data_IF_365823285481
#
_entry.id   IF_365823285481
#
_cell.length_a   1.000
_cell.length_b   1.000
_cell.length_c   1.000
_cell.angle_alpha   90.00
_cell.angle_beta   90.00
_cell.angle_gamma   90.00
#
_symmetry.space_group_name_H-M   'P 1'
#
loop_
_entity.id
_entity.type
_entity.pdbx_description
1 polymer ?
#
# COMPACT_ATOMS: atom_id res chain seq x y z
N UNK A 1 -5.54 -10.42 10.21
CA UNK A 1 -6.31 -10.05 11.37
C UNK A 1 -5.36 -8.60 11.97
N UNK A 2 -5.61 -7.50 11.84
CA UNK A 2 -4.88 -6.36 12.68
C UNK A 2 -5.52 -6.22 13.59
N UNK A 3 -4.13 -5.71 14.75
CA UNK A 3 -4.00 -5.57 15.62
C UNK A 3 -3.72 -3.84 16.35
N UNK A 4 -4.66 -2.97 15.74
CA UNK A 4 -4.17 -1.69 16.34
C UNK A 4 -4.22 -1.32 17.74
N UNK A 5 -2.88 -0.68 18.22
CA UNK A 5 -2.57 -0.10 19.87
C UNK A 5 -2.43 1.00 19.37
N UNK A 6 -3.53 2.25 20.13
CA UNK A 6 -3.04 3.52 20.35
C UNK A 6 -1.79 3.60 20.97
N UNK A 7 -1.11 5.07 20.30
CA UNK A 7 0.37 5.62 21.11
C UNK A 7 -0.10 5.68 22.54
N UNK A 8 -0.25 5.92 23.33
CA UNK A 8 -0.71 6.54 25.12
C UNK A 8 -0.71 4.88 25.29
N UNK A 9 -1.20 3.97 24.93
CA UNK A 9 -1.22 2.31 25.39
C UNK A 9 0.40 1.84 25.43
N UNK A 10 1.05 2.19 24.37
CA UNK A 10 2.67 1.91 24.14
C UNK A 10 3.70 2.78 24.93
N UNK A 11 3.46 4.18 25.25
CA UNK A 11 3.95 4.90 26.16
C UNK A 11 3.78 4.79 27.49
N UNK A 12 2.26 4.29 27.76
CA UNK A 12 2.16 3.86 29.62
C UNK A 12 2.75 2.65 29.73
N UNK A 13 3.13 1.76 28.69
CA UNK A 13 4.27 0.39 28.77
C UNK A 13 5.45 0.55 28.40
N UNK A 14 5.99 1.63 28.37
CA UNK A 14 7.36 2.68 28.43
C UNK A 14 8.21 2.02 27.12
N UNK A 15 7.59 1.18 26.38
CA UNK A 15 7.90 0.84 24.96
C UNK A 15 8.23 2.22 23.99
N UNK A 16 8.00 3.39 24.55
CA UNK A 16 7.81 4.85 24.06
C UNK A 16 9.84 4.84 22.66
N UNK A 17 9.97 4.77 23.70
CA UNK A 17 11.76 5.25 22.94
C UNK A 17 12.04 3.60 21.61
N UNK A 18 11.79 2.64 21.73
CA UNK A 18 11.71 1.00 20.83
C UNK A 18 11.15 2.05 19.58
N UNK A 19 9.74 2.27 20.24
CA UNK A 19 8.24 2.36 19.20
C UNK A 19 8.91 4.36 18.35
N UNK A 20 9.64 5.09 18.94
CA UNK A 20 10.22 6.19 18.40
C UNK A 20 11.21 5.79 17.43
N UNK A 21 12.29 4.71 17.34
CA UNK A 21 13.06 4.66 17.15
C UNK A 21 12.51 3.89 15.75
N UNK A 22 11.56 2.56 15.81
CA UNK A 22 10.74 2.12 14.52
C UNK A 22 10.52 2.97 13.65
N UNK A 23 9.72 4.50 14.11
CA UNK A 23 9.43 5.31 13.29
C UNK A 23 10.03 5.73 12.94
N UNK A 24 11.17 6.62 13.46
CA UNK A 24 11.98 7.57 12.17
C UNK A 24 13.27 6.41 12.04
N UNK A 25 12.70 4.93 11.98
CA UNK A 25 13.28 4.07 10.81
C UNK A 25 12.59 4.10 9.46
N UNK A 26 11.21 4.63 9.76
CA UNK A 26 10.59 4.56 8.36
C UNK A 26 9.97 5.98 7.36
N UNK A 27 10.34 7.53 8.85
CA UNK A 27 10.02 8.63 8.28
C UNK A 27 7.97 8.53 8.18
N UNK A 28 7.12 7.17 8.20
CA UNK A 28 5.72 7.35 8.04
C UNK A 28 4.89 7.58 9.43
N UNK A 29 3.54 8.34 9.56
CA UNK A 29 2.71 8.10 10.55
C UNK A 29 2.24 7.16 10.29
N UNK A 30 2.20 6.22 9.91
CA UNK A 30 1.41 5.06 10.13
C UNK A 30 2.52 3.53 9.40
N UNK A 31 2.73 3.09 10.50
CA UNK A 31 3.51 1.34 10.17
C UNK A 31 2.51 0.51 10.33
N UNK A 32 2.82 -0.20 8.91
CA UNK A 32 1.69 -1.20 8.51
C UNK A 32 3.17 -2.17 8.37
N UNK A 33 3.18 -3.16 9.45
CA UNK A 33 4.18 -4.34 8.93
C UNK A 33 3.48 -5.32 8.64
N UNK A 34 3.47 -6.70 7.35
CA UNK A 34 2.64 -7.57 7.84
C UNK A 34 4.02 -8.36 8.00
N UNK A 35 4.00 -9.47 9.31
CA UNK A 35 4.60 -10.30 9.33
C UNK A 35 4.17 -11.61 9.84
N UNK A 36 4.88 -13.12 9.60
CA UNK A 36 3.68 -13.89 9.96
C UNK A 36 3.67 -14.18 11.38
N UNK A 37 2.50 -14.22 12.11
CA UNK A 37 2.07 -13.60 13.04
C UNK A 37 3.46 -15.23 13.76
N UNK A 38 3.95 -15.16 15.19
CA UNK A 38 4.65 -16.57 15.75
C UNK A 38 2.97 -17.32 16.23
N UNK A 39 3.23 -18.84 16.24
CA UNK A 39 2.09 -19.59 17.14
C UNK A 39 2.06 -19.13 18.05
N UNK A 40 2.36 -18.58 18.80
CA UNK A 40 2.18 -17.67 20.87
C UNK A 40 1.20 -16.53 20.20
N UNK A 41 1.51 -15.86 19.27
CA UNK A 41 1.02 -14.56 18.57
C UNK A 41 -0.63 -15.21 18.29
N UNK A 42 -1.37 -15.77 17.84
CA UNK A 42 -1.88 -16.68 16.66
C UNK A 42 -2.46 -17.76 18.03
N UNK A 43 -2.10 -18.35 19.12
CA UNK A 43 -2.93 -19.15 19.81
C UNK A 43 -3.62 -18.00 21.00
N UNK A 44 -2.81 -16.68 21.31
CA UNK A 44 -3.18 -15.43 22.31
C UNK A 44 -4.48 -14.94 22.12
N UNK A 45 -3.96 -14.51 20.36
CA UNK A 45 -5.11 -13.63 19.49
C UNK A 45 -6.94 -14.06 19.15
N UNK A 46 -6.27 -16.20 19.34
CA UNK A 46 -7.75 -16.85 19.38
C UNK A 46 -8.49 -16.60 21.27
N UNK A 47 -7.10 -17.09 21.75
CA UNK A 47 -8.06 -16.52 23.22
C UNK A 47 -9.01 -15.67 23.94
N UNK A 48 -8.42 -14.08 23.11
CA UNK A 48 -8.55 -13.11 23.24
C UNK A 48 -10.18 -12.87 22.19
N UNK A 49 -10.15 -13.55 21.57
CA UNK A 49 -11.47 -13.83 20.76
C UNK A 49 -12.41 -14.64 21.08
N UNK A 50 -11.96 -15.76 21.84
CA UNK A 50 -13.32 -16.48 22.58
C UNK A 50 -12.93 -16.75 23.97
N UNK A 51 -13.23 -15.51 24.56
CA UNK A 51 -12.86 -15.87 26.32
C UNK A 51 -13.61 -16.77 27.32
N UNK A 52 -12.62 -17.36 28.13
CA UNK A 52 -13.26 -18.22 28.74
C UNK A 52 -13.59 -17.73 30.16
N UNK A 53 -13.40 -16.70 30.42
CA UNK A 53 -13.53 -16.05 31.57
C UNK A 53 -14.44 -14.72 31.45
N UNK A 54 -15.35 -14.32 32.47
CA UNK A 54 -15.98 -13.16 32.60
C UNK A 54 -15.49 -12.12 33.77
N UNK A 55 -15.75 -11.07 33.94
CA UNK A 55 -15.76 -9.90 34.58
C UNK A 55 -14.13 -9.66 34.51
N UNK A 56 -13.88 -9.44 36.05
CA UNK A 56 -12.70 -8.46 36.36
C UNK A 56 -11.45 -9.05 36.18
N UNK A 57 -11.54 -10.63 36.54
CA UNK A 57 -10.34 -11.42 35.82
C UNK A 57 -10.01 -11.35 34.65
N UNK A 58 -11.06 -11.73 33.79
CA UNK A 58 -11.18 -11.85 32.07
C UNK A 58 -10.46 -10.48 31.67
N UNK A 59 -10.88 -9.21 32.20
CA UNK A 59 -9.94 -7.89 31.81
C UNK A 59 -8.59 -7.54 32.20
N UNK A 60 -8.43 -8.64 33.49
CA UNK A 60 -7.22 -8.58 33.34
C UNK A 60 -6.24 -9.51 33.17
N UNK A 61 -6.58 -10.79 32.50
CA UNK A 61 -6.41 -11.81 31.86
C UNK A 61 -6.04 -11.23 30.29
N UNK A 62 -7.02 -10.18 29.71
CA UNK A 62 -7.11 -9.39 28.18
C UNK A 62 -5.73 -8.45 28.03
N UNK A 63 -5.78 -7.84 29.32
CA UNK A 63 -4.68 -6.45 29.55
C UNK A 63 -3.05 -7.62 29.25
N UNK A 64 -2.88 -8.64 30.37
CA UNK A 64 -1.73 -9.21 30.13
C UNK A 64 -1.28 -9.91 28.91
N UNK A 65 -2.39 -10.62 28.01
CA UNK A 65 -2.36 -10.91 26.90
C UNK A 65 -1.92 -10.19 25.82
N UNK A 66 -3.25 -8.96 26.17
CA UNK A 66 -2.55 -7.88 25.01
C UNK A 66 -1.25 -7.21 24.92
N UNK A 67 -0.50 -7.07 26.27
CA UNK A 67 0.79 -6.84 26.71
C UNK A 67 2.04 -8.01 25.94
N UNK A 68 1.39 -9.18 25.95
CA UNK A 68 2.67 -10.09 25.57
C UNK A 68 2.53 -9.95 24.23
N UNK A 69 1.15 -9.76 23.49
CA UNK A 69 1.41 -9.33 22.37
C UNK A 69 2.26 -8.75 21.79
N UNK A 70 1.70 -7.19 22.15
CA UNK A 70 2.86 -6.14 22.28
C UNK A 70 4.22 -6.19 21.93
N UNK A 71 4.38 -6.71 23.24
CA UNK A 71 6.25 -7.28 23.63
C UNK A 71 6.64 -8.31 22.39
N UNK A 72 5.90 -9.25 22.52
CA UNK A 72 6.48 -10.23 21.18
C UNK A 72 6.65 -9.55 20.02
N UNK A 73 5.50 -9.02 19.68
CA UNK A 73 5.05 -8.19 18.34
C UNK A 73 6.40 -7.56 18.06
N UNK A 74 6.73 -6.36 18.68
CA UNK A 74 7.73 -5.73 18.73
C UNK A 74 8.96 -6.36 18.49
N UNK A 75 9.00 -7.63 19.21
CA UNK A 75 10.32 -8.31 19.42
C UNK A 75 10.56 -8.76 18.00
N UNK A 76 9.55 -9.26 17.31
CA UNK A 76 9.63 -9.53 16.20
C UNK A 76 9.63 -8.84 14.93
N UNK A 77 9.16 -7.40 14.80
CA UNK A 77 9.20 -6.78 14.40
C UNK A 77 11.16 -6.02 14.50
N UNK A 78 11.76 -6.31 15.27
CA UNK A 78 13.45 -5.47 15.40
C UNK A 78 13.93 -6.78 14.80
N UNK A 79 13.72 -8.21 15.28
CA UNK A 79 14.07 -9.39 14.25
C UNK A 79 14.31 -9.40 12.86
N UNK A 80 12.90 -8.91 12.35
CA UNK A 80 12.64 -8.97 11.07
C UNK A 80 13.31 -7.72 11.03
N UNK A 81 13.62 -6.73 11.39
CA UNK A 81 14.26 -5.65 10.65
C UNK A 81 15.82 -6.08 11.03
N UNK A 82 16.52 -6.90 11.41
CA UNK A 82 17.91 -7.00 12.03
C UNK A 82 18.08 -8.05 10.89
N UNK A 83 17.18 -8.65 10.66
CA UNK A 83 17.35 -10.23 9.89
C UNK A 83 16.78 -9.75 8.20
N UNK A 84 15.90 -9.16 7.95
CA UNK A 84 15.53 -8.49 6.57
C UNK A 84 16.89 -8.06 5.82
N UNK A 85 17.11 -8.94 5.44
CA UNK A 85 17.99 -8.14 3.99
C UNK A 85 17.51 -6.85 3.38
N UNK A 86 18.50 -6.09 3.31
CA UNK A 86 18.47 -4.47 2.71
C UNK A 86 17.34 -4.70 1.31
N UNK A 87 17.51 -5.23 0.93
CA UNK A 87 16.70 -5.74 -0.68
C UNK A 87 15.36 -6.08 0.02
N UNK A 88 14.83 -6.89 0.62
CA UNK A 88 13.38 -7.17 0.89
C UNK A 88 13.08 -5.86 1.53
N UNK A 89 13.69 -5.10 2.27
CA UNK A 89 12.73 -3.54 2.57
C UNK A 89 12.70 -2.79 1.55
N UNK A 90 13.26 -2.68 0.86
CA UNK A 90 13.43 -1.84 -0.60
C UNK A 90 12.30 -2.65 -1.63
N UNK A 91 12.03 -4.07 -1.34
CA UNK A 91 11.37 -4.75 -2.41
C UNK A 91 9.67 -4.17 -1.71
N UNK A 92 9.56 -4.33 -0.87
CA UNK A 92 8.10 -4.01 -0.06
C UNK A 92 7.99 -2.35 0.04
N UNK A 93 8.39 -1.74 -0.53
CA UNK A 93 8.59 -0.18 -0.31
C UNK A 93 8.41 0.40 -1.77
N UNK A 94 8.99 -0.81 -2.64
CA UNK A 94 8.31 -0.34 -4.26
C UNK A 94 6.71 -1.01 -4.00
N UNK A 95 6.86 -2.40 -3.83
CA UNK A 95 5.49 -2.87 -4.01
C UNK A 95 4.42 -1.66 -3.16
N UNK A 96 4.94 -1.07 -2.18
CA UNK A 96 3.80 -0.14 -1.41
C UNK A 96 3.58 0.83 -2.02
N UNK A 97 4.66 1.55 -3.48
CA UNK A 97 4.78 2.62 -4.00
C UNK A 97 3.45 2.35 -5.34
N UNK A 98 4.04 1.31 -5.95
CA UNK A 98 2.83 0.44 -7.08
C UNK A 98 1.73 0.02 -6.48
N UNK A 99 0.68 -0.41 -5.40
CA UNK A 99 -0.21 -0.26 -4.90
C UNK A 99 -0.75 1.30 -4.81
N UNK A 100 -0.33 2.32 -3.89
CA UNK A 100 -0.58 3.70 -4.35
C UNK A 100 -0.84 4.15 -5.57
N UNK A 101 -0.19 3.78 -6.22
CA UNK A 101 -0.62 4.10 -7.79
C UNK A 101 -1.90 3.85 -8.43
N UNK A 102 -2.13 2.95 -8.14
CA UNK A 102 -3.08 1.95 -8.55
C UNK A 102 -4.55 2.06 -7.54
N UNK A 103 -3.91 2.69 -6.43
CA UNK A 103 -5.32 2.92 -5.47
C UNK A 103 -5.87 4.51 -5.85
N UNK A 104 -4.91 5.03 -6.50
CA UNK A 104 -5.42 6.63 -6.80
C UNK A 104 -4.46 7.19 -8.33
N UNK A 105 -5.15 6.49 -9.11
CA UNK A 105 -4.47 6.34 -10.93
C UNK A 105 -4.83 8.43 -11.19
N UNK A 106 -5.65 8.74 -10.15
CA UNK A 106 -6.06 10.45 -10.65
C UNK A 106 -5.17 11.36 -9.97
N UNK A 107 -4.47 10.67 -8.91
CA UNK A 107 -3.35 11.57 -8.42
C UNK A 107 -2.17 11.91 -9.45
N UNK A 108 -1.54 12.98 -9.43
CA UNK A 108 -0.56 13.56 -10.40
C UNK A 108 0.67 13.26 -9.92
N UNK A 109 1.02 11.41 -9.56
CA UNK A 109 1.92 11.04 -9.59
C UNK A 109 3.37 11.67 -10.57
N UNK A 110 4.25 11.85 -9.88
CA UNK A 110 5.45 12.04 -10.38
C UNK A 110 6.78 11.14 -9.66
N UNK A 111 7.52 11.19 -10.79
CA UNK A 111 9.03 10.34 -10.15
C UNK A 111 9.52 10.67 -8.94
N UNK A 112 9.72 11.54 -8.92
CA UNK A 112 10.06 12.45 -7.55
C UNK A 112 9.20 11.92 -6.15
N UNK A 113 8.26 12.09 -6.33
CA UNK A 113 7.23 11.67 -5.04
C UNK A 113 7.42 10.23 -4.91
N UNK A 114 7.07 9.50 -5.85
CA UNK A 114 7.11 8.15 -5.98
C UNK A 114 8.35 7.50 -5.14
N UNK A 115 9.88 8.18 -5.80
CA UNK A 115 10.91 7.78 -5.43
C UNK A 115 11.15 8.43 -4.21
N UNK A 116 10.96 9.61 -3.80
CA UNK A 116 10.48 9.63 -1.96
C UNK A 116 9.86 9.33 -1.12
N UNK A 117 8.75 8.13 -1.31
CA UNK A 117 7.76 7.59 -0.91
C UNK A 117 8.61 6.11 -0.44
N UNK A 118 9.45 5.70 -1.66
CA UNK A 118 9.78 4.64 -1.68
C UNK A 118 11.72 4.58 -0.85
N UNK A 119 11.33 5.67 -0.50
CA UNK A 119 13.07 6.21 0.19
C UNK A 119 14.01 5.92 -0.49
N UNK A 120 14.09 6.56 -1.80
CA UNK A 120 15.08 6.08 -2.79
C UNK A 120 15.30 7.07 -3.81
N UNK A 121 16.93 7.48 -4.35
CA UNK A 121 16.86 8.59 -5.46
C UNK A 121 15.56 8.13 -6.68
N UNK A 122 15.76 8.93 -7.20
CA UNK A 122 14.99 9.02 -9.02
C UNK A 122 15.54 7.86 -9.48
N UNK A 123 17.00 8.20 -9.51
CA UNK A 123 17.23 7.04 -10.29
C UNK A 123 17.40 5.31 -9.86
N UNK A 124 17.96 5.44 -8.66
CA UNK A 124 17.75 4.31 -8.17
C UNK A 124 16.10 3.36 -8.31
N UNK A 125 15.16 4.24 -7.61
CA UNK A 125 13.62 3.83 -7.96
C UNK A 125 13.68 3.89 -9.20
N UNK A 126 13.54 4.34 -10.48
CA UNK A 126 12.94 4.14 -11.69
C UNK A 126 14.16 2.50 -12.42
N UNK A 127 15.22 2.34 -11.85
CA UNK A 127 15.92 1.41 -11.88
C UNK A 127 15.12 -0.21 -11.64
N UNK A 128 14.84 0.00 -10.15
CA UNK A 128 14.38 -1.31 -9.58
C UNK A 128 12.56 -1.27 -9.95
N UNK A 129 12.39 -0.37 -9.91
CA UNK A 129 11.06 -0.62 -10.35
C UNK A 129 10.82 -1.39 -12.31
N UNK A 130 12.04 -0.61 -12.81
CA UNK A 130 12.04 -1.81 -14.23
C UNK A 130 12.63 -3.12 -13.81
N UNK A 131 13.21 -3.24 -12.90
CA UNK A 131 13.81 -4.46 -12.73
C UNK A 131 12.72 -5.84 -12.04
N UNK A 132 12.00 -5.01 -11.29
CA UNK A 132 10.86 -5.77 -10.62
C UNK A 132 9.48 -6.15 -11.87
N UNK A 133 8.97 -4.80 -12.73
CA UNK A 133 8.20 -4.73 -13.21
C UNK A 133 8.06 -5.08 -14.99
N UNK A 134 9.55 -4.64 -15.17
CA UNK A 134 9.80 -4.74 -16.96
C UNK A 134 9.76 -3.34 -17.23
N UNK A 135 9.04 -2.32 -16.57
CA UNK A 135 8.53 -1.00 -17.28
C UNK A 135 9.14 0.29 -16.66
N UNK A 136 9.00 1.68 -16.49
CA UNK A 136 8.95 2.11 -15.66
C UNK A 136 8.00 2.31 -14.94
N UNK A 137 7.85 3.00 -13.57
CA UNK A 137 6.81 3.58 -12.63
C UNK A 137 5.92 4.52 -13.54
N UNK A 138 6.44 5.34 -14.19
CA UNK A 138 5.56 6.48 -14.89
C UNK A 138 5.00 5.94 -16.25
N UNK A 139 5.43 4.70 -17.14
CA UNK A 139 4.96 3.95 -17.94
C UNK A 139 3.94 3.03 -17.76
N UNK A 140 4.25 2.47 -16.60
CA UNK A 140 3.29 1.70 -15.93
C UNK A 140 1.94 2.54 -15.74
N UNK A 141 1.99 3.79 -14.49
CA UNK A 141 0.87 4.17 -14.47
C UNK A 141 0.54 4.84 -15.77
N UNK A 142 0.90 5.19 -16.77
CA UNK A 142 -0.37 5.29 -17.88
C UNK A 142 -0.49 4.17 -19.01
N UNK A 143 -0.15 3.18 -18.88
CA UNK A 143 -0.73 1.92 -19.22
C UNK A 143 -2.32 1.43 -18.30
N UNK A 144 -1.48 1.76 -16.69
CA UNK A 144 -2.83 1.37 -16.01
C UNK A 144 -4.09 2.39 -16.27
N UNK A 145 -3.73 4.06 -15.92
CA UNK A 145 -4.55 4.85 -16.45
C UNK A 145 -5.86 4.15 -17.76
N UNK A 146 -4.76 3.99 -18.91
CA UNK A 146 -5.35 3.69 -19.65
C UNK A 146 -6.43 2.63 -19.88
N UNK A 147 -5.90 1.69 -19.51
CA UNK A 147 -6.81 0.72 -19.27
C UNK A 147 -7.87 0.21 -18.41
N UNK A 148 -7.83 0.96 -17.24
CA UNK A 148 -9.28 1.75 -16.41
C UNK A 148 -9.73 2.71 -17.19
N UNK A 149 -9.68 3.74 -18.08
CA UNK A 149 -10.59 4.38 -18.61
C UNK A 149 -11.06 3.72 -19.84
N UNK A 150 -10.09 2.75 -20.77
CA UNK A 150 -11.49 1.83 -21.41
C UNK A 150 -11.59 1.01 -20.86
N UNK A 151 -11.95 0.38 -19.84
CA UNK A 151 -12.53 -0.34 -18.81
C UNK A 151 -14.19 0.52 -18.92
N UNK A 152 -13.85 1.45 -18.40
CA UNK A 152 -15.06 2.82 -18.10
C UNK A 152 -15.62 2.75 -19.28
N UNK A 153 -14.96 3.16 -20.56
CA UNK A 153 -15.92 3.85 -21.79
C UNK A 153 -16.49 2.50 -22.53
N UNK A 154 -15.79 1.30 -22.42
CA UNK A 154 -16.73 -0.34 -22.58
C UNK A 154 -17.99 -0.76 -21.37
N UNK A 155 -18.13 -0.71 -20.25
CA UNK A 155 -18.77 -1.52 -19.57
C UNK A 155 -19.10 -0.50 -18.39
N UNK A 156 -18.83 0.82 -18.39
CA UNK A 156 -19.88 1.83 -17.76
C UNK A 156 -20.27 2.91 -18.21
N UNK A 157 -20.60 2.63 -20.15
CA UNK A 157 -20.94 3.60 -20.74
C UNK A 157 -20.22 5.19 -20.65
N UNK A 158 -19.03 5.71 -20.04
CA UNK A 158 -18.87 6.95 -20.21
C UNK A 158 -18.38 7.62 -21.20
N UNK A 159 -18.33 8.88 -21.05
CA UNK A 159 -17.74 9.47 -22.21
C UNK A 159 -16.73 9.78 -22.41
N UNK A 160 -15.73 9.93 -23.50
CA UNK A 160 -14.17 10.20 -23.86
C UNK A 160 -13.54 11.09 -22.46
N UNK A 161 -14.90 12.35 -22.10
CA UNK A 161 -14.06 13.30 -21.24
C UNK A 161 -14.36 12.78 -19.71
N UNK A 162 -15.21 12.23 -19.73
CA UNK A 162 -15.42 11.31 -18.57
C UNK A 162 -14.38 10.55 -18.22
N UNK A 163 -13.99 9.66 -18.51
CA UNK A 163 -13.31 8.43 -19.03
C UNK A 163 -11.58 9.00 -18.60
N UNK A 164 -11.09 10.07 -19.44
CA UNK A 164 -10.24 10.92 -18.92
C UNK A 164 -10.05 11.70 -17.99
N UNK A 165 -10.93 11.73 -17.35
CA UNK A 165 -11.21 12.76 -16.12
C UNK A 165 -10.80 11.56 -15.15
N UNK A 166 -11.29 10.36 -15.39
CA UNK A 166 -11.46 9.93 -14.40
C UNK A 166 -10.06 9.28 -13.65
N UNK A 167 -9.07 8.90 -14.82
CA UNK A 167 -7.48 8.38 -14.76
C UNK A 167 -6.72 9.35 -14.71
N UNK A 168 -7.14 10.85 -14.36
CA UNK A 168 -6.01 12.18 -14.09
C UNK A 168 -5.75 12.72 -15.37
N UNK A 169 -6.46 12.43 -16.60
CA UNK A 169 -5.88 12.93 -17.60
C UNK A 169 -6.78 14.73 -17.57
N UNK A 170 -6.10 15.50 -17.63
CA UNK A 170 -6.53 17.23 -17.65
C UNK A 170 -6.93 17.62 -18.76
N UNK A 171 -6.30 17.29 -20.44
CA UNK A 171 -6.60 17.45 -21.22
C UNK A 171 -6.81 16.16 -22.31
N UNK A 172 -8.18 16.22 -22.92
CA UNK A 172 -8.38 15.07 -23.85
C UNK A 172 -8.05 14.72 -24.70
N UNK A 173 -7.09 15.46 -25.55
CA UNK A 173 -6.60 15.52 -27.03
C UNK A 173 -5.40 14.88 -26.26
N UNK A 174 -4.95 14.74 -25.08
CA UNK A 174 -3.26 14.10 -24.88
C UNK A 174 -4.06 12.60 -24.20
N UNK A 175 -5.03 12.34 -23.87
CA UNK A 175 -5.38 11.42 -23.73
C UNK A 175 -5.83 10.49 -24.74
N UNK A 176 -6.33 11.00 -25.76
CA UNK A 176 -7.10 10.41 -27.11
C UNK A 176 -5.85 10.35 -27.88
N UNK A 177 -4.80 10.82 -27.87
CA UNK A 177 -3.55 10.77 -28.45
C UNK A 177 -2.98 9.25 -27.91
N UNK A 178 -2.99 9.50 -26.27
CA UNK A 178 -1.96 8.78 -25.29
C UNK A 178 -2.97 7.11 -25.79
N UNK A 179 -4.29 7.22 -25.83
CA UNK A 179 -4.64 5.97 -25.95
C UNK A 179 -4.84 5.24 -27.17
N UNK A 180 -4.85 6.02 -28.26
CA UNK A 180 -4.34 5.72 -29.45
C UNK A 180 -3.44 4.90 -29.74
N UNK A 181 -2.39 5.74 -29.30
CA UNK A 181 -1.15 5.01 -29.47
C UNK A 181 -0.98 3.75 -28.74
N UNK A 182 -1.51 3.40 -27.72
CA UNK A 182 -1.38 2.03 -26.77
C UNK A 182 -2.58 1.39 -27.43
N UNK A 183 -3.69 1.56 -27.82
CA UNK A 183 -4.63 0.34 -28.73
C UNK A 183 -5.02 0.41 -29.93
N UNK A 184 -4.36 1.09 -30.59
CA UNK A 184 -4.47 1.49 -31.80
C UNK A 184 -5.64 2.03 -32.74
N UNK A 185 -6.37 2.25 -31.64
CA UNK A 185 -7.74 3.35 -32.00
C UNK A 185 -8.25 4.35 -31.34
N UNK A 186 -9.36 4.97 -31.59
CA UNK A 186 -9.44 6.41 -30.53
C UNK A 186 -10.63 6.14 -29.34
N UNK A 187 -10.46 6.21 -28.37
CA UNK A 187 -11.56 6.28 -27.89
C UNK A 187 -13.26 6.00 -27.88
N UNK A 188 -13.46 6.69 -28.63
CA UNK A 188 -14.88 7.21 -28.87
C UNK A 188 -15.29 5.74 -29.48
N UNK A 189 -14.21 4.87 -30.53
CA UNK A 189 -14.83 3.84 -30.78
C UNK A 189 -15.31 2.54 -29.95
N UNK A 190 -14.62 2.61 -28.73
CA UNK A 190 -14.88 1.82 -27.73
C UNK A 190 -15.91 1.95 -27.02
N UNK A 191 -16.35 3.11 -27.44
CA UNK A 191 -17.80 3.37 -26.83
C UNK A 191 -19.33 2.78 -27.59
N UNK A 192 -18.74 3.02 -28.41
CA UNK A 192 -19.78 2.32 -29.68
C UNK A 192 -19.83 1.06 -29.98
N UNK A 193 -19.06 0.10 -29.73
CA UNK A 193 -18.95 -1.09 -29.21
C UNK A 193 -20.02 -1.57 -27.96
N UNK A 194 -20.42 -1.09 -26.87
CA UNK A 194 -21.21 -1.15 -26.03
C UNK A 194 -22.24 -1.01 -26.40
N UNK A 195 -22.59 -0.49 -27.17
CA UNK A 195 -24.35 -0.07 -27.24
C UNK A 195 -24.34 -0.67 -28.14
N UNK A 196 -23.95 -1.96 -28.74
CA UNK A 196 -24.67 -3.37 -30.02
C UNK A 196 -24.71 -4.63 -29.25
#
# INVERSE_FOLDING_TARGET
MGVAFPYASIAALGFEKEFLELFRATERPVLAFSVQAPPRIQAIAAEILSPALDGQAAKLLMSAQATEVLARGMFALRRNTELSNPVDHKRVRLQATKEMMDADLRYPWSIAELARRAGASRRSFNLRFRAAYGVSAIDYLRTRRLEVAREALVYQNMTVTEAADLVGYTNPANFATAFRKHFGSVPSLYRSQSLS
#
